data_IF_190889036536
#
_entry.id   IF_190889036536
#
_cell.length_a   1.000
_cell.length_b   1.000
_cell.length_c   1.000
_cell.angle_alpha   90.00
_cell.angle_beta   90.00
_cell.angle_gamma   90.00
#
_symmetry.space_group_name_H-M   'P 1'
#
loop_
_entity.id
_entity.type
_entity.pdbx_description
1 polymer ?
#
# COMPACT_ATOMS: atom_id res chain seq x y z
N UNK A 1 24.02 31.83 -11.05
CA UNK A 1 22.86 31.24 -11.39
C UNK A 1 21.94 30.49 -12.35
N UNK A 2 22.96 30.48 -12.95
CA UNK A 2 22.56 28.81 -13.98
C UNK A 2 23.04 27.51 -13.38
N UNK A 3 24.08 27.41 -13.10
CA UNK A 3 24.26 26.21 -11.89
C UNK A 3 23.42 25.98 -10.76
N UNK A 4 23.23 27.10 -10.15
CA UNK A 4 21.96 26.87 -8.94
C UNK A 4 20.81 26.20 -9.01
N UNK A 5 20.40 27.11 -10.65
CA UNK A 5 18.78 26.31 -11.28
C UNK A 5 18.88 24.97 -11.83
N UNK A 6 20.32 24.33 -12.63
CA UNK A 6 20.38 23.35 -12.59
C UNK A 6 20.46 22.35 -11.87
N UNK A 7 21.20 22.41 -10.42
CA UNK A 7 21.23 21.86 -9.20
C UNK A 7 20.29 21.39 -8.88
N UNK A 8 18.83 22.54 -8.62
CA UNK A 8 17.21 22.61 -8.10
C UNK A 8 17.02 21.33 -8.63
N UNK A 9 16.95 21.82 -10.41
CA UNK A 9 16.39 20.84 -10.66
C UNK A 9 16.42 19.11 -11.21
N UNK A 10 18.09 19.04 -11.10
CA UNK A 10 18.07 17.70 -10.73
C UNK A 10 18.05 17.51 -9.47
N UNK A 11 18.31 18.20 -8.36
CA UNK A 11 17.74 17.09 -6.63
C UNK A 11 15.91 17.47 -6.79
N UNK A 12 15.17 17.92 -7.62
CA UNK A 12 13.74 17.80 -7.55
C UNK A 12 13.61 16.56 -8.48
N UNK A 13 14.09 16.17 -9.35
CA UNK A 13 13.88 14.95 -10.19
C UNK A 13 14.28 13.85 -9.39
N UNK A 14 15.67 13.89 -8.53
CA UNK A 14 15.99 12.82 -7.95
C UNK A 14 14.73 12.72 -6.77
N UNK A 15 13.99 13.44 -6.17
CA UNK A 15 12.83 13.81 -5.04
C UNK A 15 12.39 13.09 -5.59
N UNK A 16 11.85 13.20 -6.94
CA UNK A 16 9.87 11.98 -8.16
C UNK A 16 10.31 11.12 -8.13
N UNK A 17 11.70 10.38 -8.44
CA UNK A 17 12.45 9.32 -8.64
C UNK A 17 12.23 8.42 -7.60
N UNK A 18 12.61 8.94 -6.77
CA UNK A 18 12.43 8.23 -5.01
C UNK A 18 10.82 8.20 -4.69
N UNK A 19 10.07 8.99 -4.92
CA UNK A 19 8.86 8.71 -4.25
C UNK A 19 7.99 7.75 -4.85
N UNK A 20 8.22 7.81 -6.42
CA UNK A 20 7.41 6.71 -7.59
C UNK A 20 8.22 5.73 -7.23
N UNK A 21 9.15 5.19 -7.06
CA UNK A 21 9.88 4.15 -6.65
C UNK A 21 9.35 3.42 -4.98
N UNK A 22 9.06 4.44 -4.41
CA UNK A 22 8.31 3.69 -3.04
C UNK A 22 6.91 3.56 -3.63
N UNK A 23 6.25 3.93 -4.50
CA UNK A 23 5.11 3.67 -4.65
C UNK A 23 4.99 3.02 -5.16
N UNK A 24 5.81 2.14 -6.31
CA UNK A 24 6.24 1.04 -6.84
C UNK A 24 6.14 -0.30 -5.86
N UNK A 25 6.87 -0.47 -5.26
CA UNK A 25 7.01 -1.01 -3.54
C UNK A 25 5.91 -1.27 -2.97
N UNK A 26 5.26 -0.25 -2.90
CA UNK A 26 3.84 -0.50 -2.56
C UNK A 26 3.03 -1.44 -2.95
N UNK A 27 3.03 -0.86 -4.19
CA UNK A 27 1.91 -1.80 -5.62
C UNK A 27 2.24 -3.21 -5.27
N UNK A 28 3.39 -3.40 -5.11
CA UNK A 28 4.22 -4.91 -5.37
C UNK A 28 3.90 -5.30 -4.35
N UNK A 29 4.09 -4.96 -3.14
CA UNK A 29 3.74 -5.59 -1.73
C UNK A 29 2.19 -5.92 -1.81
N UNK A 30 1.49 -5.05 -1.93
CA UNK A 30 -0.51 -5.20 -2.24
C UNK A 30 -0.74 -6.90 -2.71
N UNK A 31 0.14 -6.57 -4.01
CA UNK A 31 -0.74 -7.23 -5.27
C UNK A 31 0.35 -8.58 -4.53
N UNK A 32 1.57 -8.72 -3.93
CA UNK A 32 2.08 -10.38 -3.61
C UNK A 32 1.37 -10.52 -2.19
N UNK A 33 0.84 -9.52 -0.90
CA UNK A 33 -0.14 -10.56 0.00
C UNK A 33 -1.04 -10.58 -0.48
N UNK A 34 -1.93 -10.04 -1.58
CA UNK A 34 -3.43 -10.20 -2.24
C UNK A 34 -3.28 -11.53 -3.08
N UNK A 35 -1.95 -11.79 -3.72
CA UNK A 35 -1.95 -13.29 -4.01
C UNK A 35 -1.33 -14.35 -3.18
N UNK A 36 -0.99 -14.47 -2.21
CA UNK A 36 -0.59 -15.31 -0.75
C UNK A 36 -2.06 -15.41 -0.50
N UNK A 37 -2.76 -14.37 0.32
CA UNK A 37 -3.61 -14.80 0.67
C UNK A 37 -4.99 -14.99 0.34
N UNK A 38 -4.70 -15.60 -0.91
CA UNK A 38 -6.01 -15.36 -2.11
C UNK A 38 -7.18 -16.55 -1.93
N UNK A 39 -6.55 -17.58 -0.60
CA UNK A 39 -7.13 -18.42 -0.97
C UNK A 39 -7.67 -18.40 0.88
N UNK A 40 -7.12 -17.47 1.68
CA UNK A 40 -7.67 -17.38 3.12
C UNK A 40 -8.87 -16.95 3.33
N UNK A 41 -9.87 -17.39 3.42
CA UNK A 41 -11.14 -16.62 3.71
C UNK A 41 -11.38 -15.57 5.07
N UNK A 42 -10.21 -15.82 6.07
CA UNK A 42 -10.39 -14.84 6.81
C UNK A 42 -9.65 -13.23 6.56
N UNK A 43 -9.21 -13.08 5.29
CA UNK A 43 -8.28 -12.41 5.06
C UNK A 43 -9.53 -11.11 4.19
N UNK A 44 -9.64 -10.09 4.13
CA UNK A 44 -10.31 -9.18 3.63
C UNK A 44 -9.70 -8.00 3.08
N UNK A 45 -9.54 -8.14 1.59
CA UNK A 45 -9.07 -6.82 0.81
C UNK A 45 -10.02 -5.79 0.47
N UNK A 46 -9.43 -4.38 0.92
CA UNK A 46 -10.51 -3.35 0.66
C UNK A 46 -11.89 -3.63 0.94
N UNK A 47 -12.62 -4.66 1.63
CA UNK A 47 -13.69 -4.65 1.89
C UNK A 47 -13.86 -4.67 3.56
N UNK A 48 -14.07 -3.45 4.22
CA UNK A 48 -14.38 -3.47 5.50
C UNK A 48 -15.55 -4.07 5.72
N UNK A 49 -16.82 -3.61 4.89
CA UNK A 49 -18.43 -4.25 5.30
C UNK A 49 -18.19 -5.52 5.58
N UNK A 50 -17.80 -6.52 4.49
CA UNK A 50 -17.92 -7.93 4.44
C UNK A 50 -16.73 -8.94 5.55
N UNK A 51 -15.53 -7.83 6.20
CA UNK A 51 -14.95 -7.92 7.31
C UNK A 51 -15.51 -7.84 8.56
N UNK A 52 -16.24 -6.84 8.76
CA UNK A 52 -17.45 -7.01 10.13
C UNK A 52 -18.51 -7.40 10.05
N UNK A 53 -18.92 -7.74 8.92
CA UNK A 53 -20.23 -8.81 9.06
C UNK A 53 -19.88 -9.99 9.34
N UNK A 54 -18.84 -10.37 8.84
CA UNK A 54 -18.37 -12.63 9.35
C UNK A 54 -17.84 -12.27 10.68
N UNK A 55 -16.94 -11.10 11.25
CA UNK A 55 -16.51 -10.84 12.86
C UNK A 55 -17.69 -10.92 13.74
N UNK A 56 -18.56 -10.09 13.32
CA UNK A 56 -20.17 -9.80 14.14
C UNK A 56 -20.39 -12.01 14.02
N UNK A 57 -20.71 -12.29 13.08
CA UNK A 57 -21.45 -13.88 12.63
C UNK A 57 -20.15 -15.05 13.86
N UNK A 58 -18.67 -14.68 13.42
CA UNK A 58 -18.38 -15.56 14.04
C UNK A 58 -17.95 -15.28 15.21
N UNK A 59 -18.12 -14.06 16.04
CA UNK A 59 -18.01 -13.50 17.36
C UNK A 59 -16.60 -13.56 17.64
N UNK A 60 -16.23 -13.28 16.39
CA UNK A 60 -14.20 -13.26 16.98
C UNK A 60 -14.04 -11.53 16.56
N UNK A 61 -12.81 -11.02 17.26
CA UNK A 61 -12.68 -9.54 16.77
C UNK A 61 -12.00 -9.26 16.10
N UNK A 62 -12.18 -8.02 15.00
CA UNK A 62 -11.56 -7.88 13.73
C UNK A 62 -10.58 -7.57 13.79
N UNK A 63 -9.62 -7.45 13.13
CA UNK A 63 -8.03 -6.76 12.93
C UNK A 63 -7.99 -6.02 11.97
N UNK A 64 -7.89 -4.60 11.83
CA UNK A 64 -7.45 -4.08 11.18
C UNK A 64 -5.62 -3.53 10.25
N UNK A 65 -5.94 -4.06 9.09
CA UNK A 65 -4.23 -3.73 8.92
C UNK A 65 -4.17 -2.78 8.00
N UNK A 66 -3.26 -1.32 7.80
CA UNK A 66 -3.09 -0.64 7.14
C UNK A 66 -1.35 -1.11 6.80
N UNK A 67 -1.54 -0.82 5.50
CA UNK A 67 -0.48 -0.89 4.38
C UNK A 67 0.02 0.34 3.86
#
# INVERSE_FOLDING_TARGET
>A
MQAARSFLAFSALMLLVSAAHAQNQRDVAVRNDKSTLADDSSWFYDDLDSAIEDAARTKHPLMVVFR
#
